data_IF_709239157116
#
_entry.id   IF_709239157116
#
_cell.length_a   1.000
_cell.length_b   1.000
_cell.length_c   1.000
_cell.angle_alpha   90.00
_cell.angle_beta   90.00
_cell.angle_gamma   90.00
#
_symmetry.space_group_name_H-M   'P 1'
#
loop_
_entity.id
_entity.type
_entity.pdbx_description
1 polymer ?
#
# COMPACT_ATOMS: atom_id res chain seq x y z
N UNK A 1 -9.40 20.13 -9.67
CA UNK A 1 -8.44 19.95 -10.15
C UNK A 1 -8.23 18.59 -10.69
N UNK A 2 -8.25 17.67 -9.99
CA UNK A 2 -8.19 16.33 -10.62
C UNK A 2 -8.50 16.13 -11.84
N UNK A 3 -9.72 16.19 -12.65
CA UNK A 3 -9.98 16.15 -13.59
C UNK A 3 -9.16 16.60 -14.40
N UNK A 4 -8.44 17.55 -14.12
CA UNK A 4 -7.64 18.50 -15.25
C UNK A 4 -7.03 17.75 -15.25
N UNK A 5 -5.55 17.35 -14.43
CA UNK A 5 -4.68 16.48 -14.41
C UNK A 5 -5.16 15.57 -15.48
N UNK A 6 -5.90 14.58 -14.85
CA UNK A 6 -6.31 13.47 -15.94
C UNK A 6 -6.84 13.46 -17.26
N UNK A 7 -6.92 14.44 -17.60
CA UNK A 7 -7.39 15.27 -19.42
C UNK A 7 -5.72 14.98 -19.67
N UNK A 8 -5.25 15.56 -19.25
CA UNK A 8 -3.83 16.43 -19.92
C UNK A 8 -3.07 14.91 -19.98
N UNK A 9 -3.12 13.99 -19.34
CA UNK A 9 -1.86 12.75 -19.16
C UNK A 9 -2.96 12.08 -20.40
N UNK A 10 -4.26 11.79 -20.14
CA UNK A 10 -4.66 11.04 -21.30
C UNK A 10 -4.02 11.85 -22.44
N UNK A 11 -4.34 13.01 -22.99
CA UNK A 11 -4.31 13.98 -24.09
C UNK A 11 -2.66 13.72 -24.30
N UNK A 12 -1.73 13.48 -23.24
CA UNK A 12 -0.21 13.61 -23.55
C UNK A 12 -0.28 12.03 -24.37
N UNK A 13 -0.76 11.08 -23.57
CA UNK A 13 -0.60 9.56 -23.73
C UNK A 13 -1.29 9.04 -25.56
N UNK A 14 -2.42 9.92 -26.02
CA UNK A 14 -2.88 9.57 -26.84
C UNK A 14 -1.99 10.73 -28.26
N UNK A 15 -1.78 11.86 -28.01
CA UNK A 15 -0.61 12.56 -28.90
C UNK A 15 0.44 11.79 -28.69
N UNK A 16 1.22 10.85 -27.84
CA UNK A 16 2.58 10.30 -27.80
C UNK A 16 2.56 9.12 -28.41
N UNK A 17 1.10 8.58 -28.33
CA UNK A 17 0.93 7.35 -28.96
C UNK A 17 0.73 7.66 -30.43
N UNK A 18 0.16 9.22 -31.15
CA UNK A 18 -0.04 8.74 -32.59
C UNK A 18 1.11 9.41 -32.91
N UNK A 19 2.05 10.28 -32.15
CA UNK A 19 3.68 10.53 -32.70
C UNK A 19 4.12 8.91 -33.00
N UNK A 20 4.72 8.22 -32.10
CA UNK A 20 5.70 7.42 -32.30
C UNK A 20 5.08 6.27 -33.39
N UNK A 21 3.93 5.81 -33.38
CA UNK A 21 3.06 5.02 -34.24
C UNK A 21 3.43 5.85 -36.22
N UNK A 22 3.42 7.34 -36.13
CA UNK A 22 4.14 7.62 -37.06
C UNK A 22 5.70 7.75 -37.33
N UNK A 23 6.47 7.75 -36.51
CA UNK A 23 7.62 7.62 -36.57
C UNK A 23 8.17 6.25 -37.06
N UNK A 24 7.55 5.07 -36.43
CA UNK A 24 7.41 3.94 -36.34
C UNK A 24 7.01 3.09 -37.99
N UNK A 25 6.50 3.77 -38.82
CA UNK A 25 6.08 3.40 -40.38
C UNK A 25 7.62 3.63 -41.56
N UNK A 26 8.55 4.36 -40.51
CA UNK A 26 9.93 4.85 -40.77
C UNK A 26 10.92 3.86 -39.93
N UNK A 27 11.86 2.88 -41.34
CA UNK A 27 13.05 2.22 -40.42
C UNK A 27 13.87 3.25 -39.76
N UNK A 28 14.34 4.07 -40.13
CA UNK A 28 15.49 4.92 -39.49
C UNK A 28 14.76 6.58 -39.82
N UNK A 29 15.67 7.17 -38.63
CA UNK A 29 15.33 8.50 -38.37
C UNK A 29 16.71 9.31 -37.87
N UNK A 30 16.87 10.32 -38.50
CA UNK A 30 18.13 11.28 -38.34
C UNK A 30 18.29 12.12 -37.32
N UNK A 31 19.06 11.51 -36.07
CA UNK A 31 19.04 12.83 -35.13
C UNK A 31 20.48 13.11 -34.87
N UNK A 32 20.70 14.03 -34.74
CA UNK A 32 22.17 14.71 -33.94
C UNK A 32 23.12 14.34 -35.11
N UNK A 33 22.80 14.36 -36.53
CA UNK A 33 24.14 13.24 -37.52
C UNK A 33 23.99 12.38 -37.74
N UNK A 34 23.25 11.61 -36.77
CA UNK A 34 23.41 9.90 -36.50
C UNK A 34 21.89 9.48 -36.99
N UNK A 35 22.62 8.20 -37.82
CA UNK A 35 21.02 7.56 -38.65
C UNK A 35 20.65 6.17 -37.36
N UNK A 36 19.62 6.27 -36.72
CA UNK A 36 19.10 5.77 -35.86
C UNK A 36 18.13 4.75 -36.18
N UNK A 37 18.05 3.28 -36.01
CA UNK A 37 16.79 2.11 -36.28
C UNK A 37 15.98 2.66 -35.42
N UNK A 38 14.50 3.55 -36.21
CA UNK A 38 13.36 3.80 -35.34
C UNK A 38 12.95 3.13 -34.03
N UNK A 39 12.72 1.73 -34.32
CA UNK A 39 12.35 1.27 -33.16
C UNK A 39 13.44 1.34 -32.27
N UNK A 40 14.54 1.08 -32.02
CA UNK A 40 15.90 1.39 -30.92
C UNK A 40 15.76 2.42 -30.23
N UNK A 41 15.04 3.50 -30.87
CA UNK A 41 15.07 4.82 -30.41
C UNK A 41 14.18 5.13 -29.49
N UNK A 42 12.44 4.65 -30.48
CA UNK A 42 11.43 4.75 -29.27
C UNK A 42 11.13 3.99 -28.40
N UNK A 43 11.83 2.59 -28.14
CA UNK A 43 12.20 1.87 -27.19
C UNK A 43 12.62 2.30 -25.68
N UNK A 44 14.26 3.42 -26.38
CA UNK A 44 14.65 3.86 -25.39
C UNK A 44 13.99 5.23 -24.81
N UNK A 45 13.11 5.65 -26.00
CA UNK A 45 12.81 7.30 -25.61
C UNK A 45 11.53 6.75 -24.51
N UNK A 46 10.94 6.07 -24.59
CA UNK A 46 9.78 5.08 -23.95
C UNK A 46 9.97 4.60 -22.52
N UNK A 47 11.52 3.74 -22.56
CA UNK A 47 11.77 3.38 -21.35
C UNK A 47 12.09 4.77 -20.76
N UNK A 48 13.00 5.69 -21.24
CA UNK A 48 13.23 6.96 -19.95
C UNK A 48 12.36 7.54 -20.18
N UNK A 49 10.94 7.64 -20.03
CA UNK A 49 9.98 8.15 -19.58
C UNK A 49 9.35 7.24 -18.56
N UNK A 50 9.53 5.83 -18.49
CA UNK A 50 9.38 5.20 -17.71
C UNK A 50 10.21 5.46 -15.98
N UNK A 51 11.30 5.66 -16.16
CA UNK A 51 12.49 5.87 -15.47
C UNK A 51 11.59 7.57 -14.51
N UNK A 52 11.54 8.38 -15.62
CA UNK A 52 11.64 9.71 -15.45
C UNK A 52 10.13 9.94 -14.81
N UNK A 53 9.09 9.66 -14.73
CA UNK A 53 7.63 9.36 -14.38
C UNK A 53 7.77 9.50 -12.74
N UNK A 54 6.94 10.51 -12.20
CA UNK A 54 7.21 10.59 -10.88
C UNK A 54 6.30 10.57 -10.08
N UNK A 55 5.37 10.22 -10.89
CA UNK A 55 3.74 10.99 -10.58
C UNK A 55 2.82 9.12 -10.87
N UNK A 56 1.70 8.78 -10.01
CA UNK A 56 1.04 7.54 -10.54
C UNK A 56 0.48 7.67 -11.72
N UNK A 57 0.23 9.09 -12.10
CA UNK A 57 -0.98 9.20 -13.31
C UNK A 57 -0.26 9.39 -14.70
N UNK A 58 1.23 9.90 -14.58
CA UNK A 58 2.15 9.84 -15.25
C UNK A 58 2.91 8.42 -15.98
N UNK A 59 2.88 7.47 -14.75
CA UNK A 59 3.51 6.30 -15.16
C UNK A 59 2.91 5.70 -15.81
N UNK A 60 1.11 5.17 -15.46
CA UNK A 60 -0.07 5.06 -15.82
C UNK A 60 -0.09 4.92 -17.90
N UNK A 61 0.27 6.73 -17.83
CA UNK A 61 0.36 7.00 -18.92
C UNK A 61 0.99 6.28 -20.02
N UNK A 62 2.40 6.02 -19.16
CA UNK A 62 3.56 5.80 -20.07
C UNK A 62 3.36 3.76 -20.39
N UNK A 63 2.43 3.57 -19.35
CA UNK A 63 2.59 2.32 -19.44
C UNK A 63 1.70 1.96 -20.81
N UNK A 64 0.39 2.83 -20.48
CA UNK A 64 -0.85 2.90 -21.93
C UNK A 64 -0.07 2.84 -23.15
N UNK A 65 1.16 4.01 -23.37
CA UNK A 65 1.84 3.89 -24.23
C UNK A 65 2.84 2.73 -24.91
N UNK A 66 3.49 1.86 -24.00
CA UNK A 66 4.03 0.96 -23.53
C UNK A 66 3.19 -0.50 -24.65
N UNK A 67 2.14 -0.62 -23.83
CA UNK A 67 1.04 -1.96 -24.23
C UNK A 67 0.47 -1.46 -25.43
N UNK A 68 0.31 -0.54 -26.10
CA UNK A 68 -0.20 0.18 -27.46
C UNK A 68 0.87 0.10 -28.32
N UNK A 69 2.09 -0.01 -27.86
CA UNK A 69 2.75 -0.19 -28.89
C UNK A 69 3.47 -1.38 -28.57
N UNK A 70 2.72 -2.59 -28.04
CA UNK A 70 3.85 -3.88 -27.86
C UNK A 70 5.03 -4.17 -27.14
N UNK A 71 5.77 -2.89 -26.17
CA UNK A 71 6.77 -3.16 -26.36
C UNK A 71 6.78 -3.18 -24.61
N UNK A 72 6.10 -4.78 -24.21
CA UNK A 72 5.98 -4.92 -23.05
C UNK A 72 7.13 -5.87 -22.15
N UNK A 73 8.05 -6.12 -23.46
CA UNK A 73 9.65 -6.30 -22.82
C UNK A 73 10.16 -5.42 -21.65
N UNK A 74 9.79 -3.91 -22.14
CA UNK A 74 10.18 -2.95 -21.11
C UNK A 74 9.95 -2.76 -19.77
N UNK A 75 8.66 -3.37 -19.42
CA UNK A 75 8.32 -3.71 -18.12
C UNK A 75 9.14 -4.73 -17.20
N UNK A 76 9.75 -5.73 -18.41
CA UNK A 76 10.36 -7.00 -17.71
C UNK A 76 11.82 -6.48 -17.30
N UNK A 77 12.07 -5.19 -18.27
CA UNK A 77 13.76 -4.53 -18.26
C UNK A 77 13.26 -3.45 -16.68
N UNK A 78 12.35 -3.01 -16.66
CA UNK A 78 11.78 -2.05 -15.68
C UNK A 78 12.72 -2.95 -14.21
N UNK A 79 11.73 -4.25 -14.23
CA UNK A 79 11.64 -5.26 -12.85
C UNK A 79 13.46 -5.63 -12.53
N UNK A 80 13.66 -6.21 -13.44
CA UNK A 80 15.19 -6.46 -13.84
C UNK A 80 15.86 -5.62 -13.34
N UNK A 81 16.12 -4.44 -13.43
CA UNK A 81 16.83 -2.75 -13.49
C UNK A 81 16.81 -2.13 -11.59
N UNK A 82 14.97 -2.22 -11.76
CA UNK A 82 14.62 -2.03 -10.37
C UNK A 82 14.38 -2.53 -9.71
N UNK A 83 15.36 -3.64 -9.33
CA UNK A 83 15.61 -4.74 -8.37
C UNK A 83 14.72 -3.96 -7.30
N UNK A 84 14.02 -4.93 -6.66
CA UNK A 84 12.82 -4.40 -5.77
C UNK A 84 13.85 -4.07 -4.33
N UNK A 85 15.11 -4.34 -4.19
CA UNK A 85 16.47 -3.40 -3.22
C UNK A 85 15.92 -1.73 -3.46
N UNK A 86 15.94 -1.87 -4.47
CA UNK A 86 15.55 0.06 -4.68
C UNK A 86 14.72 0.94 -3.92
N UNK A 87 14.02 0.28 -3.38
CA UNK A 87 12.86 0.50 -2.49
C UNK A 87 13.74 0.72 -1.01
N UNK A 88 14.94 0.24 -0.62
CA UNK A 88 15.79 0.92 0.19
C UNK A 88 15.73 2.14 0.36
N UNK A 89 15.65 3.13 -0.64
CA UNK A 89 15.78 4.07 -0.80
C UNK A 89 14.47 5.07 -0.19
N UNK A 90 15.45 5.85 1.21
CA UNK A 90 14.07 6.05 1.95
C UNK A 90 13.30 7.54 1.08
N UNK A 91 14.04 7.86 -0.04
CA UNK A 91 13.78 9.55 -0.98
C UNK A 91 12.76 8.98 -1.86
N UNK A 92 13.03 7.84 -2.72
CA UNK A 92 12.94 7.15 -3.85
C UNK A 92 11.37 6.75 -3.63
N UNK A 93 11.26 5.70 -2.51
CA UNK A 93 10.93 4.90 -1.98
C UNK A 93 9.08 5.22 -2.31
N UNK A 94 8.55 6.13 -2.15
CA UNK A 94 7.37 6.59 -2.16
C UNK A 94 7.14 6.21 -4.32
N UNK A 95 7.49 7.05 -5.15
CA UNK A 95 7.30 7.22 -6.14
C UNK A 95 8.01 5.85 -6.70
N UNK A 96 8.55 4.98 -6.52
CA UNK A 96 8.88 3.26 -6.78
C UNK A 96 7.62 2.84 -6.42
N UNK A 97 6.96 2.55 -4.87
CA UNK A 97 5.56 2.10 -4.89
C UNK A 97 5.06 2.44 -5.49
N UNK A 98 4.59 3.74 -5.88
CA UNK A 98 3.56 4.27 -6.81
C UNK A 98 3.85 3.47 -8.66
N UNK A 99 5.14 3.55 -8.89
CA UNK A 99 5.22 2.82 -9.74
C UNK A 99 4.77 1.64 -9.99
N UNK A 100 5.11 0.62 -9.04
CA UNK A 100 4.74 -1.03 -8.20
C UNK A 100 3.02 -0.86 -8.80
N UNK A 101 2.24 -0.49 -7.75
CA UNK A 101 0.96 -0.24 -7.85
C UNK A 101 0.39 -0.46 -9.12
N UNK A 102 1.16 0.37 -10.07
CA UNK A 102 0.20 0.81 -11.70
C UNK A 102 0.73 -0.71 -12.33
N UNK A 103 1.96 -0.97 -12.44
CA UNK A 103 2.53 -2.21 -12.60
C UNK A 103 1.69 -3.28 -12.21
N UNK A 104 0.86 -3.20 -11.33
CA UNK A 104 -0.17 -4.60 -10.85
C UNK A 104 -1.36 -4.84 -11.86
N UNK A 105 -1.27 -3.78 -12.53
CA UNK A 105 -2.51 -3.97 -13.92
C UNK A 105 -1.52 -4.47 -15.07
N UNK A 106 -0.69 -5.30 -15.12
CA UNK A 106 -0.05 -5.59 -16.27
C UNK A 106 0.57 -6.80 -15.87
N UNK A 107 0.73 -7.09 -15.00
CA UNK A 107 1.22 -8.06 -14.08
C UNK A 107 0.68 -9.52 -14.26
N UNK A 108 1.18 -11.10 -14.50
CA UNK A 108 0.43 -12.00 -13.69
C UNK A 108 0.16 -12.45 -12.29
N UNK A 109 -1.20 -12.92 -12.07
CA UNK A 109 -1.01 -13.42 -10.70
C UNK A 109 0.19 -13.59 -10.00
N UNK A 110 1.52 -15.13 -9.90
CA UNK A 110 2.43 -14.59 -9.89
C UNK A 110 3.00 -14.13 -9.41
N UNK A 111 3.61 -12.92 -10.19
CA UNK A 111 4.00 -11.88 -9.98
C UNK A 111 3.45 -10.53 -9.56
N UNK A 112 2.35 -10.75 -9.29
CA UNK A 112 1.69 -9.64 -8.17
C UNK A 112 1.44 -10.10 -7.51
N UNK A 113 1.44 -11.16 -6.49
CA UNK A 113 1.78 -11.55 -5.52
C UNK A 113 3.35 -11.29 -4.54
N UNK A 114 4.10 -11.76 -5.65
CA UNK A 114 5.56 -11.27 -5.38
C UNK A 114 5.84 -9.82 -4.71
N UNK A 115 5.29 -8.73 -6.08
CA UNK A 115 4.79 -7.24 -5.58
C UNK A 115 4.80 -6.72 -4.71
N UNK A 116 2.91 -7.15 -4.52
CA UNK A 116 2.47 -7.01 -3.32
C UNK A 116 3.77 -7.24 -1.87
N UNK A 117 4.41 -8.77 -1.58
CA UNK A 117 4.95 -8.99 -0.96
C UNK A 117 6.30 -7.73 -0.56
N UNK A 118 6.69 -7.48 -2.00
CA UNK A 118 7.99 -6.47 -1.34
C UNK A 118 7.53 -5.15 -1.57
N UNK A 119 6.32 -4.71 -1.68
CA UNK A 119 6.36 -3.64 -1.87
C UNK A 119 6.31 -3.39 0.06
N UNK A 120 5.17 -4.16 0.70
CA UNK A 120 4.41 -4.26 1.93
C UNK A 120 6.32 -5.09 2.85
N UNK A 121 7.22 -5.33 2.70
CA UNK A 121 8.40 -5.34 2.64
C UNK A 121 9.17 -4.36 2.48
N UNK A 122 8.97 -3.38 1.95
CA UNK A 122 9.65 -1.88 1.87
C UNK A 122 9.47 -1.11 2.64
N UNK A 123 8.28 -0.80 3.50
CA UNK A 123 7.87 -0.53 4.43
C UNK A 123 7.63 -0.73 6.24
N UNK A 124 8.97 -1.31 6.56
CA UNK A 124 8.55 -1.61 7.61
C UNK A 124 8.70 -0.72 9.22
N UNK A 125 7.67 -1.17 9.78
CA UNK A 125 7.55 -0.32 10.92
C UNK A 125 8.92 -0.45 11.57
N UNK A 126 9.23 0.73 12.20
CA UNK A 126 10.32 1.19 13.38
C UNK A 126 9.91 1.58 14.94
N UNK A 127 9.71 0.88 15.56
CA UNK A 127 9.55 1.48 17.09
C UNK A 127 9.85 2.86 17.05
N UNK A 128 8.90 3.53 17.18
CA UNK A 128 9.06 5.16 17.93
C UNK A 128 9.77 5.97 16.60
N UNK A 129 9.51 5.72 15.27
CA UNK A 129 9.76 6.27 14.66
C UNK A 129 8.64 6.93 13.79
N UNK A 130 8.53 8.27 13.55
CA UNK A 130 7.46 9.20 12.96
C UNK A 130 7.01 8.82 11.48
N UNK A 131 6.11 8.21 11.09
CA UNK A 131 5.33 7.35 9.83
C UNK A 131 5.96 8.22 8.71
N UNK A 132 6.08 8.29 7.83
CA UNK A 132 6.64 8.58 6.24
C UNK A 132 5.42 9.25 5.87
N UNK A 133 5.84 10.60 5.42
CA UNK A 133 4.71 11.46 4.83
C UNK A 133 3.77 11.15 3.98
N UNK A 134 4.83 10.60 2.92
CA UNK A 134 4.30 10.30 1.39
C UNK A 134 3.26 8.73 1.34
N UNK A 135 3.36 8.18 2.54
CA UNK A 135 2.94 6.94 2.35
C UNK A 135 1.54 6.67 2.48
N UNK A 136 0.61 8.35 2.44
CA UNK A 136 -0.84 7.75 2.12
C UNK A 136 -1.04 7.83 0.54
N UNK A 137 -0.20 8.80 0.02
CA UNK A 137 -1.01 8.35 -1.44
C UNK A 137 -0.73 7.48 -1.96
N UNK A 138 0.47 6.38 -1.45
CA UNK A 138 0.46 5.21 -2.22
C UNK A 138 -0.66 4.26 -1.87
N UNK A 139 -0.78 4.42 -0.38
CA UNK A 139 -2.16 3.63 0.00
C UNK A 139 -3.56 3.87 -0.54
N UNK A 140 -3.92 5.00 -0.85
CA UNK A 140 -5.21 5.73 -2.11
C UNK A 140 -4.95 5.35 -3.01
N UNK A 141 -3.82 5.18 -3.89
CA UNK A 141 -3.70 4.73 -5.01
C UNK A 141 -3.95 3.41 -5.32
N UNK A 142 -3.38 2.33 -4.02
CA UNK A 142 -3.67 1.15 -3.99
C UNK A 142 -4.83 1.28 -3.92
N UNK A 143 -5.89 1.59 -2.85
CA UNK A 143 -7.15 1.29 -2.99
C UNK A 143 -8.17 1.54 -3.97
N UNK A 144 -8.29 2.51 -4.82
CA UNK A 144 -8.25 3.29 -5.75
C UNK A 144 -8.31 1.79 -6.70
N UNK A 145 -6.94 1.71 -7.05
CA UNK A 145 -6.93 0.53 -8.21
C UNK A 145 -7.83 -1.08 -7.87
N UNK A 146 -7.46 -1.37 -6.37
CA UNK A 146 -8.59 -2.82 -5.85
C UNK A 146 -9.72 -2.45 -5.86
N UNK A 147 -10.31 -1.16 -5.45
CA UNK A 147 -11.81 -0.95 -6.12
C UNK A 147 -12.02 -0.74 -7.27
N UNK A 148 -11.43 -0.46 -8.42
CA UNK A 148 -11.78 -0.58 -9.76
C UNK A 148 -11.25 -2.24 -10.18
N UNK A 149 -10.29 -2.38 -9.61
CA UNK A 149 -9.92 -4.17 -10.56
C UNK A 149 -10.03 -5.28 -8.99
N UNK A 150 -11.15 -6.30 -9.06
CA UNK A 150 -11.03 -7.26 -7.99
C UNK A 150 -10.47 -8.01 -8.16
N UNK A 151 -9.95 -8.68 -9.20
CA UNK A 151 -8.33 -9.83 -9.08
C UNK A 151 -7.36 -8.85 -7.75
N UNK A 152 -7.20 -8.23 -8.25
CA UNK A 152 -5.97 -6.80 -7.05
C UNK A 152 -6.22 -7.12 -5.98
N UNK A 153 -7.47 -6.39 -5.60
CA UNK A 153 -8.15 -6.59 -4.20
C UNK A 153 -7.92 -7.99 -3.69
N UNK A 154 -8.35 -8.95 -4.52
CA UNK A 154 -8.43 -10.57 -4.05
C UNK A 154 -7.50 -10.60 -3.31
N UNK A 155 -6.51 -10.82 -4.27
CA UNK A 155 -5.17 -10.46 -4.35
C UNK A 155 -4.57 -10.19 -3.00
N UNK A 156 -4.65 -8.44 -2.42
CA UNK A 156 -4.25 -8.11 -1.38
C UNK A 156 -5.07 -8.85 0.02
N UNK A 157 -6.09 -8.89 0.18
CA UNK A 157 -6.77 -9.79 1.09
C UNK A 157 -6.42 -11.76 1.07
N UNK A 158 -5.86 -11.90 -0.13
CA UNK A 158 -5.35 -13.32 0.14
C UNK A 158 -4.06 -13.15 0.95
N UNK A 159 -3.19 -12.04 0.71
CA UNK A 159 -1.57 -11.85 1.07
C UNK A 159 -2.09 -11.51 2.47
N UNK A 160 -2.69 -10.34 2.95
CA UNK A 160 -3.18 -10.22 4.25
C UNK A 160 -3.14 -12.07 5.03
N UNK A 161 -4.19 -12.81 4.99
CA UNK A 161 -4.31 -13.82 4.94
C UNK A 161 -3.30 -14.62 5.54
N UNK A 162 -2.52 -14.93 4.43
CA UNK A 162 -1.55 -15.95 3.77
C UNK A 162 0.05 -15.36 5.19
N UNK A 163 0.00 -13.70 5.38
CA UNK A 163 1.23 -13.28 5.68
C UNK A 163 0.64 -12.14 6.96
N UNK A 164 0.72 -12.56 7.65
CA UNK A 164 -0.67 -11.81 8.59
C UNK A 164 0.63 -10.47 9.31
N UNK A 165 1.51 -11.45 9.88
CA UNK A 165 2.86 -10.52 10.74
C UNK A 165 3.02 -9.96 10.05
N UNK A 166 3.54 -10.15 8.42
CA UNK A 166 4.32 -9.16 8.14
C UNK A 166 3.72 -8.11 7.14
N UNK A 167 2.73 -8.31 7.17
CA UNK A 167 1.86 -7.41 7.06
C UNK A 167 1.15 -6.02 8.17
N UNK A 168 0.97 -7.00 9.08
CA UNK A 168 1.06 -5.97 10.36
C UNK A 168 1.99 -5.08 10.71
N UNK A 169 3.67 -5.67 10.51
CA UNK A 169 4.96 -5.33 10.81
C UNK A 169 5.01 -4.02 9.74
N UNK A 170 4.25 -3.99 8.58
CA UNK A 170 4.65 -2.56 7.46
C UNK A 170 3.63 -1.91 7.97
N UNK A 171 3.92 -0.26 7.91
CA UNK A 171 3.88 0.71 7.77
C UNK A 171 2.27 1.04 7.09
N UNK A 172 2.93 0.38 5.30
CA UNK A 172 2.05 0.08 4.35
C UNK A 172 1.14 -0.50 4.33
N UNK A 173 1.37 -1.80 4.72
CA UNK A 173 0.75 -3.28 4.64
C UNK A 173 -0.27 -2.62 5.98
N UNK A 174 -0.08 -2.25 6.68
CA UNK A 174 -0.97 -1.99 8.22
C UNK A 174 -2.04 -0.76 7.89
N UNK A 175 -1.89 0.25 7.25
CA UNK A 175 -2.70 1.01 6.60
C UNK A 175 -3.18 0.56 5.51
N UNK A 176 -2.95 -0.23 4.83
CA UNK A 176 -3.76 -0.86 3.22
C UNK A 176 -5.13 -1.37 3.91
N UNK A 177 -4.80 -2.31 4.69
CA UNK A 177 -5.83 -2.91 5.90
C UNK A 177 -7.03 -2.57 6.24
N UNK A 178 -6.61 -1.67 6.94
CA UNK A 178 -7.67 -0.30 7.75
C UNK A 178 -8.27 0.28 6.24
N UNK A 179 -7.83 0.70 5.38
CA UNK A 179 -8.14 1.49 4.32
C UNK A 179 -9.19 0.03 3.56
N UNK A 180 -8.97 -0.78 3.09
CA UNK A 180 -9.44 -1.58 2.62
C UNK A 180 -11.30 -1.87 3.25
N UNK A 181 -11.32 -1.51 4.69
CA UNK A 181 -12.42 -1.51 5.36
C UNK A 181 -13.22 -0.53 4.78
N UNK A 182 -13.20 0.28 3.94
CA UNK A 182 -13.77 1.70 3.01
C UNK A 182 -14.33 0.95 2.15
N UNK A 183 -13.87 -0.01 1.44
CA UNK A 183 -14.53 -0.79 -0.09
C UNK A 183 -15.53 -1.82 0.59
N UNK A 184 -16.60 -1.23 -0.13
CA UNK A 184 -17.69 -2.17 0.68
C UNK A 184 -17.56 -3.95 -0.21
N UNK A 185 -17.14 -4.27 -0.69
CA UNK A 185 -17.19 -5.74 -0.87
C UNK A 185 -15.93 -6.22 0.14
N UNK A 186 -15.31 -5.22 0.56
CA UNK A 186 -14.04 -6.25 1.49
C UNK A 186 -14.26 -5.77 3.00
N UNK A 187 -15.37 -4.76 3.64
CA UNK A 187 -15.44 -4.18 4.63
C UNK A 187 -15.79 -4.75 5.72
N UNK A 188 -16.90 -6.07 5.65
CA UNK A 188 -17.71 -7.12 6.67
C UNK A 188 -15.88 -7.90 6.64
N UNK A 189 -15.26 -8.59 5.76
CA UNK A 189 -14.15 -9.13 5.61
C UNK A 189 -13.46 -8.60 6.32
N UNK A 190 -12.43 -8.15 5.92
CA UNK A 190 -11.71 -7.00 6.48
C UNK A 190 -11.86 -6.72 8.23
N UNK A 191 -12.65 -6.36 8.15
CA UNK A 191 -13.32 -5.84 9.73
C UNK A 191 -13.36 -6.89 10.62
N UNK A 192 -13.87 -8.19 10.33
CA UNK A 192 -14.04 -9.54 10.92
C UNK A 192 -12.07 -10.10 11.56
N UNK A 193 -11.62 -10.11 10.36
CA UNK A 193 -10.35 -10.61 10.37
C UNK A 193 -9.32 -9.67 11.02
N UNK A 194 -9.43 -8.20 10.91
CA UNK A 194 -8.33 -7.35 12.00
C UNK A 194 -8.82 -7.49 13.60
N UNK A 195 -10.38 -8.04 13.77
CA UNK A 195 -10.82 -7.53 14.97
C UNK A 195 -10.45 -8.57 15.30
N UNK A 196 -10.27 -10.37 14.34
CA UNK A 196 -9.62 -11.76 14.91
C UNK A 196 -8.35 -11.34 15.04
N UNK A 197 -7.43 -10.99 14.20
CA UNK A 197 -5.95 -10.62 14.72
C UNK A 197 -5.65 -9.68 15.89
N UNK A 198 -6.63 -8.21 16.16
CA UNK A 198 -6.08 -7.65 17.02
C UNK A 198 -6.31 -8.83 18.58
N UNK A 199 -7.64 -9.64 18.15
CA UNK A 199 -7.62 -10.46 19.32
C UNK A 199 -7.02 -11.19 20.00
N UNK A 200 -5.87 -11.97 19.12
CA UNK A 200 -5.43 -12.77 18.97
C UNK A 200 -3.55 -12.29 19.58
N UNK A 201 -3.22 -11.23 19.05
CA UNK A 201 -2.09 -10.41 19.47
C UNK A 201 -2.13 -9.95 20.76
N UNK A 202 -3.27 -9.34 21.28
CA UNK A 202 -3.67 -9.00 22.81
C UNK A 202 -4.44 -10.24 23.85
N UNK A 203 -4.63 -11.32 23.16
CA UNK A 203 -4.43 -12.81 24.31
C UNK A 203 -2.80 -13.17 24.24
N UNK A 204 -2.13 -13.20 23.23
CA UNK A 204 -0.65 -13.33 23.41
C UNK A 204 0.00 -12.66 24.75
N UNK A 205 -0.40 -10.83 24.58
CA UNK A 205 0.48 -9.78 24.93
C UNK A 205 -0.56 -10.32 26.80
N UNK A 206 -2.19 -11.03 26.95
CA UNK A 206 -2.31 -11.34 28.09
C UNK A 206 -1.19 -12.35 28.60
N UNK A 207 -0.89 -13.38 27.93
CA UNK A 207 -0.23 -14.73 27.88
C UNK A 207 1.22 -13.73 28.65
N UNK A 208 1.85 -13.43 28.06
CA UNK A 208 3.44 -12.57 28.38
C UNK A 208 3.33 -11.81 29.49
N UNK A 209 2.21 -11.51 30.57
CA UNK A 209 2.33 -11.02 31.68
C UNK A 209 2.13 -12.53 32.65
N UNK A 210 2.15 -13.81 32.18
CA UNK A 210 2.08 -14.67 32.84
C UNK A 210 3.85 -15.69 32.85
N UNK A 211 3.98 -15.47 31.47
CA UNK A 211 4.91 -16.13 30.50
C UNK A 211 6.50 -14.79 30.14
N UNK A 212 6.61 -14.19 30.58
CA UNK A 212 7.84 -13.28 30.12
C UNK A 212 8.56 -13.28 29.29
N UNK A 213 9.21 -14.54 29.35
CA UNK A 213 10.32 -15.00 28.05
C UNK A 213 10.09 -14.99 26.83
N UNK A 214 8.18 -14.63 26.65
CA UNK A 214 7.70 -15.00 25.34
C UNK A 214 7.78 -13.62 24.85
N UNK A 215 7.62 -12.62 25.48
CA UNK A 215 7.76 -11.09 25.38
C UNK A 215 8.89 -10.72 24.10
N UNK A 216 9.60 -11.02 23.85
CA UNK A 216 11.00 -11.45 22.85
C UNK A 216 10.66 -11.93 21.45
N UNK A 217 9.84 -12.97 21.56
CA UNK A 217 9.21 -13.86 20.44
C UNK A 217 9.11 -13.05 19.49
N UNK A 218 9.09 -13.31 18.34
CA UNK A 218 8.40 -12.82 17.22
C UNK A 218 6.96 -12.20 16.96
N UNK A 219 5.83 -12.79 17.72
CA UNK A 219 4.66 -12.35 18.20
C UNK A 219 4.62 -11.14 18.93
N UNK A 220 5.43 -11.21 19.88
CA UNK A 220 5.78 -10.26 20.52
C UNK A 220 6.54 -9.22 20.06
N UNK A 221 7.42 -8.78 19.26
CA UNK A 221 7.67 -7.64 18.44
C UNK A 221 6.84 -7.58 17.37
N UNK A 222 5.34 -8.47 16.60
CA UNK A 222 4.80 -7.67 16.24
C UNK A 222 3.72 -7.38 17.00
N UNK A 223 3.19 -7.34 18.69
CA UNK A 223 2.50 -6.70 19.42
C UNK A 223 3.02 -5.04 19.55
N UNK A 224 4.37 -5.03 19.71
CA UNK A 224 5.09 -3.66 19.93
C UNK A 224 4.62 -2.74 18.90
N UNK A 225 5.34 -3.48 17.63
CA UNK A 225 5.01 -2.65 16.30
C UNK A 225 3.29 -2.28 15.74
N UNK A 226 2.29 -3.32 16.33
CA UNK A 226 1.03 -2.81 16.06
C UNK A 226 0.44 -1.64 17.14
N UNK A 227 0.55 -2.16 18.16
CA UNK A 227 0.78 -0.92 18.99
C UNK A 227 0.83 0.53 18.93
N UNK A 228 2.36 0.83 18.19
CA UNK A 228 3.25 2.00 18.26
C UNK A 228 2.51 2.40 16.95
N UNK A 229 1.78 1.49 15.49
CA UNK A 229 0.94 1.89 14.51
C UNK A 229 -0.33 2.34 14.91
N UNK A 230 -1.11 1.60 15.67
CA UNK A 230 -2.23 2.73 15.54
C UNK A 230 -2.08 4.11 16.72
N UNK A 231 -0.88 4.14 17.48
CA UNK A 231 -0.25 5.34 18.15
C UNK A 231 -0.02 6.62 17.00
N UNK A 232 0.54 6.02 15.62
CA UNK A 232 1.08 6.67 14.83
C UNK A 232 -0.09 7.11 14.07
N UNK A 233 -1.17 6.28 13.70
CA UNK A 233 -2.72 6.25 13.12
C UNK A 233 -3.10 7.19 13.56
N UNK A 234 -3.40 7.56 14.84
CA UNK A 234 -4.14 8.32 15.65
C UNK A 234 -3.41 9.50 15.14
N UNK A 235 -2.62 9.88 15.67
CA UNK A 235 -1.97 11.27 15.49
C UNK A 235 -2.02 11.61 13.56
N UNK A 236 -1.70 10.61 12.87
CA UNK A 236 -1.91 10.73 11.03
C UNK A 236 -3.75 11.52 11.27
N UNK A 237 -4.51 11.14 11.55
CA UNK A 237 -6.16 11.41 11.61
C UNK A 237 -6.13 13.30 11.77
N UNK A 238 -5.10 13.49 12.77
CA UNK A 238 -5.53 14.85 13.34
C UNK A 238 -4.50 15.43 11.95
N UNK A 239 -3.44 15.11 11.31
CA UNK A 239 -2.25 15.61 10.72
C UNK A 239 -2.90 15.57 9.38
N UNK A 240 -3.48 14.42 8.83
CA UNK A 240 -3.45 13.93 7.15
C UNK A 240 -4.82 13.77 6.58
N UNK A 241 -5.70 15.12 6.17
CA UNK A 241 -6.36 14.89 5.40
C UNK A 241 -7.09 13.86 4.77
N UNK A 242 -6.04 13.20 3.83
CA UNK A 242 -6.25 11.97 3.10
C UNK A 242 -6.04 10.93 3.92
N UNK A 243 -5.60 10.47 5.39
CA UNK A 243 -5.47 9.55 6.88
C UNK A 243 -7.27 10.00 6.87
N UNK A 244 -7.44 11.21 7.26
CA UNK A 244 -9.03 10.80 8.00
C UNK A 244 -10.18 10.58 6.99
N UNK A 245 -9.97 10.77 6.06
CA UNK A 245 -11.31 10.63 5.12
C UNK A 245 -10.83 9.26 4.77
N UNK A 246 -9.85 8.12 4.82
CA UNK A 246 -9.28 6.82 4.15
C UNK A 246 -9.89 6.35 5.69
N UNK A 247 -9.46 6.34 6.28
CA UNK A 247 -9.30 5.72 7.77
C UNK A 247 -9.63 5.74 9.28
N UNK A 248 -10.22 6.93 9.34
CA UNK A 248 -11.16 7.56 10.65
C UNK A 248 -12.15 6.20 10.32
N UNK A 249 -13.19 6.01 9.58
CA UNK A 249 -14.36 5.32 9.60
C UNK A 249 -13.81 3.98 10.37
N UNK A 250 -12.77 3.39 9.47
CA UNK A 250 -12.51 1.69 9.72
C UNK A 250 -11.77 1.56 11.25
N UNK A 251 -11.07 2.48 11.49
CA UNK A 251 -10.51 2.83 12.96
C UNK A 251 -11.52 3.16 14.31
N UNK A 252 -12.52 3.54 13.82
CA UNK A 252 -13.65 3.50 15.20
C UNK A 252 -14.42 2.36 15.11
N UNK A 253 -14.36 1.63 13.68
CA UNK A 253 -15.22 0.71 13.57
C UNK A 253 -14.12 -0.87 14.29
N UNK A 254 -13.71 -0.68 14.62
CA UNK A 254 -12.12 -1.72 14.66
C UNK A 254 -12.23 -1.06 16.29
N UNK A 255 -12.22 -0.37 16.53
CA UNK A 255 -12.05 -0.17 18.53
C UNK A 255 -13.50 -0.77 18.88
N UNK A 256 -14.60 -0.23 18.42
CA UNK A 256 -15.91 -0.27 18.78
C UNK A 256 -15.82 -1.90 18.58
N UNK A 257 -15.25 -2.83 17.72
CA UNK A 257 -15.65 -4.23 17.73
C UNK A 257 -15.05 -4.81 18.56
N UNK A 258 -13.51 -4.15 18.96
CA UNK A 258 -12.54 -5.21 20.06
C UNK A 258 -13.74 -4.49 21.56
N UNK A 259 -14.63 -3.28 21.81
CA UNK A 259 -14.73 -3.43 23.06
C UNK A 259 -16.05 -4.26 23.08
N UNK A 260 -16.79 -4.99 21.85
CA UNK A 260 -17.27 -6.16 21.80
C UNK A 260 -17.18 -7.49 22.37
N UNK A 261 -15.46 -7.63 22.01
CA UNK A 261 -15.22 -8.91 22.69
C UNK A 261 -14.99 -9.48 23.74
N UNK A 262 -15.86 -10.42 24.58
CA UNK A 262 -15.93 -10.70 25.66
C UNK A 262 -14.84 -11.00 26.31
N UNK A 263 -15.09 -10.26 27.34
CA UNK A 263 -14.05 -9.79 28.33
C UNK A 263 -13.58 -11.09 29.27
N UNK A 264 -12.24 -11.71 29.22
CA UNK A 264 -11.82 -12.84 30.19
C UNK A 264 -11.63 -12.42 31.80
N UNK A 265 -12.05 -10.85 31.89
CA UNK A 265 -12.02 -10.36 33.32
C UNK A 265 -13.30 -9.58 33.79
N UNK A 266 -13.44 -8.98 35.08
CA UNK A 266 -14.58 -7.93 35.31
C UNK A 266 -13.87 -6.88 34.86
N UNK A 267 -14.66 -5.79 34.10
CA UNK A 267 -14.43 -4.57 33.65
C UNK A 267 -15.19 -3.95 34.59
N UNK A 268 -14.11 -2.74 34.83
CA UNK A 268 -14.49 -1.59 35.39
C UNK A 268 -14.71 -0.45 34.34
N UNK A 269 -15.72 0.25 34.80
CA UNK A 269 -16.14 1.48 33.56
C UNK A 269 -16.50 2.81 34.52
N UNK A 270 -15.37 3.44 34.46
CA UNK A 270 -15.80 4.85 34.96
C UNK A 270 -15.74 6.32 33.92
N UNK A 271 -17.11 7.18 34.61
CA UNK A 271 -17.23 8.03 33.01
C UNK A 271 -17.53 8.08 31.74
N UNK A 272 -17.76 6.50 31.13
CA UNK A 272 -17.36 6.13 29.71
C UNK A 272 -16.37 5.35 29.74
N UNK A 273 -15.71 5.44 30.14
CA UNK A 273 -14.10 4.87 29.76
C UNK A 273 -13.92 3.79 30.63
N UNK A 274 -13.03 3.04 30.35
CA UNK A 274 -12.69 1.79 30.73
C UNK A 274 -11.30 2.10 31.74
N UNK A 275 -11.61 1.65 33.54
CA UNK A 275 -10.84 1.75 34.21
C UNK A 275 -9.88 0.90 34.61
N UNK A 276 -10.35 -0.09 34.56
CA UNK A 276 -9.73 -1.77 34.52
C UNK A 276 -10.46 -3.23 33.98
N UNK A 277 -9.46 -4.01 33.61
CA UNK A 277 -10.76 -5.03 32.62
C UNK A 277 -9.40 -5.65 31.86
N UNK A 278 -9.73 -6.44 30.48
CA UNK A 278 -8.76 -7.01 29.71
C UNK A 278 -7.80 -6.09 28.90
N UNK A 279 -6.53 -6.11 28.66
CA UNK A 279 -5.51 -5.08 28.09
C UNK A 279 -6.25 -4.90 26.83
N UNK A 280 -7.06 -5.48 26.02
CA UNK A 280 -7.53 -5.31 24.28
C UNK A 280 -8.78 -3.97 24.94
N UNK A 281 -9.67 -4.04 25.92
CA UNK A 281 -10.74 -2.74 26.21
C UNK A 281 -9.92 -1.93 26.76
N UNK A 282 -8.59 -1.93 27.74
CA UNK A 282 -8.12 -0.66 28.10
C UNK A 282 -7.66 -0.17 26.98
N UNK A 283 -7.07 -0.67 26.13
CA UNK A 283 -6.34 -0.16 24.41
C UNK A 283 -7.39 0.56 23.63
N UNK A 284 -8.16 -0.32 23.36
CA UNK A 284 -9.52 0.14 22.49
C UNK A 284 -10.06 1.41 23.35
N UNK A 285 -9.95 1.25 24.44
CA UNK A 285 -10.84 2.88 24.68
C UNK A 285 -9.80 3.48 25.18
N UNK A 286 -8.82 3.45 25.32
CA UNK A 286 -8.12 4.67 24.91
C UNK A 286 -7.57 5.62 23.88
N UNK A 287 -8.01 4.32 22.74
CA UNK A 287 -7.46 5.39 21.80
C UNK A 287 -8.68 5.74 21.35
N UNK A 288 -9.92 5.42 21.58
CA UNK A 288 -11.25 6.10 20.86
C UNK A 288 -11.75 7.54 21.84
N UNK A 289 -10.96 8.00 22.93
CA UNK A 289 -11.05 9.03 23.86
C UNK A 289 -9.82 9.68 23.96
#
# INVERSE_FOLDING_TARGET
MLFVLSEIEQRWSDISLVLSKQLLKNEEIRKDDNILKTMAYIRDLVYKWMNQASTFEAFGAVLTVIRNLSMVDLIEKFFDEHSLNGLSDVEQRPSLTSKYINLLLVVDSKRLLRILREMVSAWPKKLGITSARDLMSCVAEMVKLARCHPNIGKACVGFYKSDLGMVLSSEFGFLLMFAFCNIDRYKTLMMTELTKAFQKLWNFKESVHEFGWIENSGVGNVVAIVEDQITCLVQRLEEDVEAFELLFEPTVLLLQSLLKLPSTRDITIVDGRVADGCPIWLFASKVLV
#
